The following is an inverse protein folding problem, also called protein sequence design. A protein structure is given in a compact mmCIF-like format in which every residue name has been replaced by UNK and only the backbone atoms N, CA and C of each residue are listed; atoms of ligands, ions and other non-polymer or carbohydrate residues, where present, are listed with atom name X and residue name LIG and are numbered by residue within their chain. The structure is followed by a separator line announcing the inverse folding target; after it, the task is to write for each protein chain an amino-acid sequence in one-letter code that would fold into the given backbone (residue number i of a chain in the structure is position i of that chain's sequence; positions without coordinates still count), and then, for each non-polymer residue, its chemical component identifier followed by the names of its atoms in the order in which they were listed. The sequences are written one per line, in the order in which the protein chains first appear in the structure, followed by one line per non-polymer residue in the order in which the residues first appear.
data_IF_108925710154
#
_entry.id   IF_108925710154
#
_cell.length_a   1.000
_cell.length_b   1.000
_cell.length_c   1.000
_cell.angle_alpha   90.00
_cell.angle_beta   90.00
_cell.angle_gamma   90.00
#
_symmetry.space_group_name_H-M   'P 1'
#
loop_
_entity.id
_entity.type
_entity.pdbx_description
1 polymer ?
#
# COMPACT_ATOMS: atom_id res chain seq x y z
N UNK A 1 -7.74 -11.16 -4.18
CA UNK A 1 -7.17 -10.09 -4.93
C UNK A 1 -6.02 -9.94 -3.98
N UNK A 2 -6.30 -9.92 -2.64
CA UNK A 2 -5.32 -8.92 -1.98
C UNK A 2 -4.16 -10.29 -1.86
N UNK A 3 -4.00 -11.09 -1.58
CA UNK A 3 -3.60 -12.50 -1.65
C UNK A 3 -2.49 -12.88 -3.09
N UNK A 4 -3.81 -12.05 -4.18
CA UNK A 4 -2.71 -12.25 -5.23
C UNK A 4 -2.08 -11.28 -5.44
N UNK A 5 -2.02 -9.67 -5.43
CA UNK A 5 -1.27 -8.94 -5.31
C UNK A 5 0.26 -8.93 -3.87
N UNK A 6 -0.31 -9.75 -3.16
CA UNK A 6 0.85 -9.87 -2.15
C UNK A 6 1.69 -11.26 -2.96
N UNK A 7 1.18 -12.20 -3.03
CA UNK A 7 1.93 -13.07 -3.95
C UNK A 7 2.83 -12.84 -5.00
N UNK A 8 2.46 -11.51 -5.95
CA UNK A 8 3.07 -11.41 -7.50
C UNK A 8 4.05 -10.19 -6.86
N UNK A 9 4.28 -9.44 -5.42
CA UNK A 9 5.00 -8.93 -5.20
C UNK A 9 5.88 -9.81 -4.20
N UNK A 10 6.15 -10.69 -4.06
CA UNK A 10 6.49 -11.72 -3.56
C UNK A 10 7.51 -12.63 -4.60
N UNK A 11 7.40 -12.42 -5.39
CA UNK A 11 8.39 -13.21 -6.49
C UNK A 11 8.38 -12.17 -7.61
N UNK A 12 10.20 -12.39 -7.33
CA UNK A 12 11.32 -11.79 -8.20
C UNK A 12 11.26 -11.82 -9.58
N UNK A 13 11.21 -12.55 -9.95
CA UNK A 13 10.53 -12.76 -11.58
C UNK A 13 9.35 -11.89 -12.00
N UNK A 14 8.38 -12.03 -11.10
CA UNK A 14 7.26 -11.45 -11.54
C UNK A 14 7.23 -9.28 -11.28
N UNK A 15 8.11 -8.95 -10.61
CA UNK A 15 9.14 -7.76 -10.14
C UNK A 15 9.58 -7.06 -11.54
N UNK A 16 11.18 -8.11 -11.59
CA UNK A 16 11.88 -7.69 -12.71
C UNK A 16 11.05 -8.04 -14.39
N UNK A 17 10.12 -9.01 -14.83
CA UNK A 17 9.55 -8.76 -15.90
C UNK A 17 8.33 -7.61 -15.73
N UNK A 18 7.48 -6.92 -14.43
CA UNK A 18 6.90 -5.99 -15.02
C UNK A 18 8.02 -4.63 -15.04
N UNK A 19 9.12 -4.50 -14.15
CA UNK A 19 9.92 -3.36 -14.62
C UNK A 19 10.31 -3.60 -16.09
N UNK A 20 11.00 -4.95 -16.26
CA UNK A 20 11.79 -5.06 -17.76
C UNK A 20 10.49 -4.13 -18.92
N UNK A 21 9.59 -5.15 -18.69
CA UNK A 21 8.38 -4.44 -19.21
C UNK A 21 7.79 -3.10 -19.79
N UNK A 22 7.85 -2.58 -18.43
CA UNK A 22 7.97 -0.95 -18.34
C UNK A 22 9.11 0.06 -19.15
N UNK A 23 9.76 -0.99 -18.87
CA UNK A 23 11.44 -0.09 -19.24
C UNK A 23 11.39 -0.34 -20.95
N UNK A 24 10.49 -1.30 -21.40
CA UNK A 24 10.88 -1.82 -23.18
C UNK A 24 9.63 -1.33 -23.39
N UNK A 25 8.53 -0.43 -22.95
CA UNK A 25 7.51 0.66 -23.35
C UNK A 25 8.15 1.73 -23.43
N UNK A 26 8.83 2.31 -22.52
CA UNK A 26 9.64 3.49 -22.46
C UNK A 26 10.62 3.54 -23.15
N UNK A 27 11.60 2.36 -23.34
CA UNK A 27 12.25 2.87 -24.32
C UNK A 27 12.10 2.51 -26.30
N UNK A 28 11.06 2.01 -26.32
CA UNK A 28 10.16 2.40 -27.58
C UNK A 28 9.27 3.51 -27.58
N UNK A 29 9.39 3.98 -26.96
CA UNK A 29 8.41 5.87 -27.16
C UNK A 29 9.79 6.76 -27.30
N UNK A 30 11.11 6.45 -26.67
CA UNK A 30 12.67 7.40 -26.33
C UNK A 30 12.73 7.69 -27.95
N UNK A 31 13.17 6.65 -28.48
CA UNK A 31 13.51 6.57 -30.44
C UNK A 31 12.74 7.62 -30.77
N UNK A 32 11.15 7.23 -31.05
CA UNK A 32 10.78 7.99 -32.15
C UNK A 32 10.77 9.79 -31.09
N UNK A 33 10.72 9.82 -30.07
CA UNK A 33 10.52 11.01 -29.63
C UNK A 33 12.12 11.88 -29.47
N UNK A 34 12.96 11.15 -29.85
CA UNK A 34 14.36 12.14 -30.16
C UNK A 34 14.53 12.11 -31.30
N UNK A 35 14.25 11.63 -32.50
CA UNK A 35 13.10 11.97 -33.63
C UNK A 35 12.91 12.76 -33.89
N UNK A 36 11.65 12.73 -33.18
CA UNK A 36 11.10 14.07 -33.64
C UNK A 36 11.51 15.63 -32.71
N UNK A 37 12.51 15.21 -31.80
CA UNK A 37 13.08 16.68 -31.29
C UNK A 37 14.24 16.86 -32.64
N UNK A 38 14.67 16.12 -33.10
CA UNK A 38 15.97 16.55 -34.10
C UNK A 38 15.39 16.61 -35.57
N UNK A 39 14.17 16.44 -35.98
CA UNK A 39 13.51 17.26 -36.79
C UNK A 39 12.96 19.07 -36.26
N UNK A 40 12.36 18.92 -35.31
CA UNK A 40 12.28 20.41 -34.89
C UNK A 40 13.01 21.27 -34.83
N UNK A 41 14.33 20.47 -34.30
CA UNK A 41 15.50 21.40 -34.40
C UNK A 41 15.61 21.53 -35.68
N UNK A 42 15.54 20.55 -36.94
CA UNK A 42 16.51 21.11 -37.99
C UNK A 42 14.99 22.33 -38.65
N UNK A 43 14.35 22.12 -38.81
CA UNK A 43 12.89 22.96 -39.11
C UNK A 43 13.08 24.39 -38.69
N UNK A 44 13.41 24.34 -37.35
CA UNK A 44 14.20 25.63 -36.26
C UNK A 44 14.88 26.59 -36.92
N UNK A 45 16.25 25.29 -37.27
CA UNK A 45 17.52 26.23 -37.91
C UNK A 45 17.09 26.36 -39.25
N UNK A 46 15.93 26.09 -40.23
CA UNK A 46 15.96 26.14 -41.46
C UNK A 46 14.98 27.64 -41.63
N UNK A 47 14.10 27.62 -40.86
CA UNK A 47 13.29 28.86 -40.46
C UNK A 47 14.33 29.85 -40.00
N UNK A 48 15.26 29.50 -39.11
CA UNK A 48 16.23 30.56 -38.97
C UNK A 48 17.15 31.07 -40.32
N UNK A 49 17.38 30.35 -41.00
CA UNK A 49 17.96 30.60 -42.04
C UNK A 49 17.11 31.37 -43.09
N UNK A 50 15.95 31.25 -43.22
CA UNK A 50 14.71 31.90 -44.23
C UNK A 50 14.40 33.32 -43.64
N UNK A 51 14.72 33.59 -42.40
CA UNK A 51 14.56 34.79 -41.79
C UNK A 51 15.38 35.40 -42.06
N UNK A 52 16.90 35.24 -41.77
CA UNK A 52 18.17 36.07 -42.21
C UNK A 52 18.05 36.31 -43.49
N UNK A 53 17.81 35.42 -44.30
CA UNK A 53 17.72 35.65 -45.87
C UNK A 53 16.89 36.98 -46.31
N UNK A 54 15.91 36.99 -45.58
CA UNK A 54 14.56 37.72 -46.05
C UNK A 54 14.93 39.19 -45.45
N UNK A 55 15.61 39.33 -44.46
CA UNK A 55 16.32 40.18 -43.89
C UNK A 55 17.66 40.86 -44.78
N UNK A 56 18.11 39.86 -45.08
CA UNK A 56 19.79 40.56 -46.17
C UNK A 56 18.92 41.13 -47.43
N UNK A 57 17.55 40.63 -47.89
CA UNK A 57 17.01 41.10 -49.27
C UNK A 57 16.70 42.30 -49.02
N UNK A 58 16.09 42.44 -47.44
CA UNK A 58 15.68 44.28 -46.85
C UNK A 58 16.93 45.21 -46.89
N UNK A 59 17.58 44.35 -46.34
CA UNK A 59 18.69 45.69 -46.43
C UNK A 59 19.37 46.26 -47.67
N UNK A 60 19.62 44.99 -48.24
CA UNK A 60 20.45 44.74 -49.52
C UNK A 60 19.81 46.13 -50.74
N UNK A 61 18.32 45.96 -50.10
CA UNK A 61 17.56 47.05 -51.17
C UNK A 61 17.03 46.58 -52.93
N UNK A 62 17.29 45.07 -52.89
CA UNK A 62 17.27 44.60 -54.06
C UNK A 62 15.54 43.86 -54.52
N UNK A 63 14.84 44.49 -53.47
CA UNK A 63 13.42 44.16 -53.69
C UNK A 63 12.17 44.63 -53.47
N UNK A 64 12.35 46.19 -53.85
CA UNK A 64 11.70 47.50 -53.37
C UNK A 64 10.15 47.08 -54.01
N UNK A 65 10.00 46.43 -54.37
CA UNK A 65 8.68 45.96 -55.30
C UNK A 65 7.82 44.79 -54.33
N UNK A 66 8.87 44.02 -53.51
CA UNK A 66 8.66 42.97 -52.92
C UNK A 66 8.21 43.27 -51.29
N UNK A 67 8.89 43.96 -50.77
CA UNK A 67 8.74 44.44 -49.60
C UNK A 67 7.92 44.21 -48.55
N UNK A 68 6.75 44.27 -49.14
CA UNK A 68 5.08 43.98 -47.99
C UNK A 68 5.33 42.26 -48.25
N UNK A 69 5.25 41.80 -49.77
CA UNK A 69 5.34 40.21 -49.94
C UNK A 69 7.10 39.61 -48.84
N UNK A 70 8.02 40.24 -48.38
CA UNK A 70 8.87 39.73 -47.84
C UNK A 70 8.23 40.01 -46.22
N UNK A 71 7.84 41.16 -45.99
CA UNK A 71 7.77 41.27 -44.75
C UNK A 71 6.33 40.56 -44.18
N UNK A 72 5.58 39.72 -44.90
CA UNK A 72 4.60 39.24 -44.67
C UNK A 72 5.04 37.77 -44.75
N UNK A 73 5.64 37.44 -45.32
CA UNK A 73 6.85 36.11 -45.48
C UNK A 73 7.48 35.84 -44.26
N UNK A 74 8.30 36.86 -43.45
CA UNK A 74 9.08 36.83 -42.31
C UNK A 74 7.58 36.85 -41.09
N UNK A 75 6.48 37.52 -41.35
CA UNK A 75 5.53 37.29 -40.26
C UNK A 75 5.66 35.99 -40.08
N UNK A 76 4.89 35.69 -41.09
CA UNK A 76 4.44 33.82 -41.25
C UNK A 76 5.77 32.86 -40.74
N UNK A 77 6.72 33.13 -41.36
CA UNK A 77 8.08 32.27 -40.77
C UNK A 77 8.16 32.59 -38.77
N UNK A 78 7.99 33.96 -38.56
CA UNK A 78 8.20 34.33 -37.21
C UNK A 78 6.45 33.04 -36.53
N UNK A 79 5.47 33.47 -36.70
CA UNK A 79 4.14 33.02 -36.46
C UNK A 79 4.48 30.97 -36.57
N UNK A 80 5.35 30.72 -37.35
CA UNK A 80 5.81 29.20 -38.05
C UNK A 80 6.54 28.87 -36.70
N UNK A 81 7.78 29.44 -36.93
CA UNK A 81 8.85 29.81 -35.32
C UNK A 81 8.17 29.57 -33.89
N UNK A 82 7.69 30.22 -33.33
CA UNK A 82 6.84 30.42 -32.20
C UNK A 82 6.47 28.70 -32.10
N UNK A 83 5.42 28.25 -33.16
CA UNK A 83 4.56 27.33 -33.06
C UNK A 83 5.70 26.12 -32.57
N UNK A 84 6.43 26.35 -33.88
CA UNK A 84 7.85 25.38 -33.22
C UNK A 84 8.70 25.28 -31.93
N UNK A 85 8.43 26.34 -31.34
CA UNK A 85 8.91 26.25 -30.09
C UNK A 85 8.24 25.88 -28.98
N UNK A 86 7.40 25.76 -29.34
CA UNK A 86 6.39 25.22 -28.23
C UNK A 86 6.37 23.86 -28.34
N UNK A 87 6.00 23.48 -29.76
CA UNK A 87 5.98 21.69 -29.40
C UNK A 87 7.53 21.21 -29.68
N UNK A 88 8.55 21.73 -29.55
CA UNK A 88 10.11 21.45 -29.07
C UNK A 88 10.17 21.79 -27.38
N UNK A 89 9.84 22.33 -27.33
CA UNK A 89 9.14 22.44 -25.20
C UNK A 89 8.66 21.28 -24.77
N UNK A 90 7.52 21.29 -25.46
CA UNK A 90 6.36 19.64 -25.26
C UNK A 90 6.87 18.67 -25.59
N UNK A 91 7.71 18.14 -26.26
CA UNK A 91 8.57 16.65 -27.14
C UNK A 91 9.82 17.19 -25.71
N UNK A 92 10.38 17.98 -25.44
CA UNK A 92 11.42 18.15 -24.06
C UNK A 92 10.99 17.55 -23.24
N UNK A 93 9.94 18.04 -22.87
CA UNK A 93 9.12 17.51 -21.47
C UNK A 93 8.91 16.15 -21.59
N UNK A 94 8.29 15.65 -22.66
CA UNK A 94 7.78 14.24 -22.96
C UNK A 94 9.39 13.62 -22.28
N UNK A 95 10.27 13.73 -23.33
CA UNK A 95 11.52 13.04 -23.39
C UNK A 95 11.83 12.82 -21.71
N UNK A 96 12.10 14.00 -20.96
CA UNK A 96 12.25 14.02 -19.79
C UNK A 96 11.70 13.54 -18.86
N UNK A 97 10.49 13.32 -18.99
CA UNK A 97 9.46 11.89 -17.98
C UNK A 97 9.33 10.56 -18.63
N UNK A 98 10.38 10.36 -19.81
CA UNK A 98 10.29 9.46 -20.07
C UNK A 98 11.99 8.68 -19.58
N UNK A 99 13.02 9.58 -19.32
CA UNK A 99 14.18 9.72 -19.08
C UNK A 99 14.33 9.21 -17.40
N UNK A 100 13.29 10.16 -16.44
CA UNK A 100 13.51 9.92 -15.40
C UNK A 100 12.47 9.15 -14.69
N UNK A 101 11.88 8.36 -16.04
CA UNK A 101 11.33 7.03 -15.80
C UNK A 101 12.58 5.65 -14.75
N UNK A 102 13.56 6.28 -15.62
CA UNK A 102 14.72 4.80 -14.73
C UNK A 102 15.00 5.04 -13.67
N UNK A 103 14.94 6.52 -13.25
CA UNK A 103 15.43 6.41 -12.00
C UNK A 103 14.20 6.22 -11.14
N UNK A 104 13.03 6.69 -11.46
CA UNK A 104 12.00 6.13 -10.67
C UNK A 104 11.26 4.77 -10.59
N UNK A 105 11.62 3.79 -11.76
CA UNK A 105 12.06 2.36 -12.02
C UNK A 105 12.70 1.64 -10.70
N UNK A 106 14.33 2.23 -10.66
CA UNK A 106 15.02 1.51 -9.52
C UNK A 106 14.58 1.87 -7.66
N UNK A 107 13.91 2.84 -8.13
CA UNK A 107 13.13 3.30 -6.24
C UNK A 107 11.66 2.66 -6.23
N UNK A 108 11.07 2.56 -7.59
CA UNK A 108 9.87 1.36 -7.32
C UNK A 108 10.34 -0.14 -7.30
N UNK A 109 10.94 -0.66 -7.97
CA UNK A 109 11.79 -1.94 -7.17
C UNK A 109 11.71 -2.47 -5.85
N UNK A 110 12.40 -0.59 -5.42
CA UNK A 110 12.98 -1.08 -3.93
C UNK A 110 11.74 -1.43 -3.23
N UNK A 111 10.97 0.04 -3.24
CA UNK A 111 9.22 0.09 -2.81
C UNK A 111 8.86 -1.16 -2.79
N UNK A 112 8.88 -1.77 -4.13
CA UNK A 112 7.68 -3.09 -4.14
C UNK A 112 8.27 -3.94 -2.93
N UNK A 113 9.70 -4.20 -3.19
CA UNK A 113 10.85 -4.85 -2.57
C UNK A 113 10.67 -4.74 -0.81
N UNK A 114 10.48 -3.63 -0.61
CA UNK A 114 9.44 -2.61 0.64
C UNK A 114 8.21 -3.84 1.13
N UNK A 115 7.68 -3.66 0.08
CA UNK A 115 6.42 -3.82 0.51
C UNK A 115 6.12 -5.28 0.59
N UNK A 116 7.04 -6.27 -0.35
CA UNK A 116 6.88 -8.09 -0.22
C UNK A 116 7.54 -8.01 1.24
N UNK A 117 8.34 -7.54 1.77
CA UNK A 117 9.33 -7.95 2.68
C UNK A 117 7.61 -7.27 4.42
N UNK A 118 7.65 -6.20 4.27
CA UNK A 118 6.52 -5.72 5.34
C UNK A 118 5.22 -6.22 5.32
N UNK A 119 4.37 -6.95 4.23
CA UNK A 119 3.04 -7.53 3.87
C UNK A 119 2.73 -8.64 4.93
N UNK A 120 3.37 -9.78 4.73
CA UNK A 120 3.34 -10.75 5.54
C UNK A 120 3.38 -10.56 7.03
N UNK A 121 3.58 -9.34 7.47
CA UNK A 121 3.84 -9.18 8.94
C UNK A 121 2.26 -8.50 9.40
N UNK A 122 1.69 -8.08 8.54
CA UNK A 122 0.61 -7.47 8.73
C UNK A 122 -0.55 -8.18 8.67
N UNK A 123 -1.30 -7.40 9.58
CA UNK A 123 -2.97 -8.26 9.91
C UNK A 123 -3.66 -8.06 8.41
N UNK A 124 -4.70 -8.85 8.41
CA UNK A 124 -5.67 -8.57 7.23
C UNK A 124 -6.37 -7.33 7.05
N UNK A 125 -6.58 -6.64 8.21
CA UNK A 125 -7.03 -5.49 8.03
C UNK A 125 -6.18 -4.22 7.23
N UNK A 126 -4.98 -4.52 8.04
CA UNK A 126 -3.48 -3.49 7.50
C UNK A 126 -3.47 -3.71 5.94
N UNK A 127 -2.85 -5.20 5.60
CA UNK A 127 -2.86 -6.04 4.56
C UNK A 127 -3.66 -5.10 3.58
N UNK A 128 -5.11 -4.95 3.45
CA UNK A 128 -6.08 -3.92 3.09
C UNK A 128 -5.94 -2.69 2.61
N UNK A 129 -5.98 -2.15 3.84
CA UNK A 129 -5.63 -0.55 4.30
C UNK A 129 -4.41 -0.18 3.06
N UNK A 130 -2.94 -1.06 3.46
CA UNK A 130 -1.76 -0.61 2.80
C UNK A 130 -2.22 -0.68 1.28
N UNK A 131 -2.45 -1.29 0.66
CA UNK A 131 -3.01 -2.39 -0.93
C UNK A 131 -4.13 -0.87 -0.96
N UNK A 132 -4.57 -0.74 -0.52
CA UNK A 132 -5.93 0.70 -0.95
C UNK A 132 -4.98 2.23 -0.84
N UNK A 133 -3.75 2.36 -0.48
CA UNK A 133 -3.58 3.23 -0.48
C UNK A 133 -2.58 3.33 -2.12
N UNK A 134 -2.24 2.54 -2.96
CA UNK A 134 -1.33 2.33 -4.38
C UNK A 134 -2.42 2.12 -5.02
N UNK A 135 -3.61 1.43 -4.83
CA UNK A 135 -4.10 0.39 -5.75
C UNK A 135 -5.75 1.83 -5.89
N UNK A 136 -5.83 2.32 -7.41
CA UNK A 136 -6.99 3.32 -7.59
C UNK A 136 -7.98 2.01 -8.17
N UNK A 137 -8.06 1.45 -9.26
CA UNK A 137 -8.97 0.48 -9.47
C UNK A 137 -8.35 -1.24 -10.22
N UNK A 138 -9.42 -1.96 -9.69
CA UNK A 138 -9.21 -2.52 -10.83
C UNK A 138 -10.48 -3.18 -11.40
N UNK A 139 -10.35 -3.09 -12.99
CA UNK A 139 -11.41 -3.69 -13.94
C UNK A 139 -10.88 -5.10 -14.45
N UNK A 140 -11.96 -5.84 -14.41
CA UNK A 140 -11.97 -7.34 -14.65
C UNK A 140 -12.79 -7.57 -15.65
N UNK A 141 -12.19 -8.60 -16.77
CA UNK A 141 -12.65 -8.22 -18.29
C UNK A 141 -12.37 -9.78 -18.84
N UNK A 142 -13.47 -10.82 -19.25
CA UNK A 142 -13.34 -12.01 -19.95
C UNK A 142 -12.06 -11.91 -21.00
N UNK A 143 -11.10 -12.64 -21.11
CA UNK A 143 -10.35 -12.51 -22.21
C UNK A 143 -10.63 -13.02 -23.60
N UNK A 144 -9.91 -12.03 -24.28
CA UNK A 144 -10.41 -12.54 -26.02
C UNK A 144 -9.55 -13.08 -26.57
N UNK A 145 -8.70 -13.83 -25.90
CA UNK A 145 -7.24 -14.71 -26.54
C UNK A 145 -8.20 -16.50 -26.33
N UNK A 146 -8.14 -16.92 -27.71
CA UNK A 146 -8.90 -18.20 -27.66
C UNK A 146 -8.31 -19.01 -26.75
N UNK A 147 -9.54 -20.09 -26.13
CA UNK A 147 -9.12 -20.81 -25.61
C UNK A 147 -8.79 -22.06 -26.01
N UNK A 148 -8.34 -22.48 -27.06
CA UNK A 148 -7.86 -23.52 -27.82
C UNK A 148 -7.69 -24.64 -26.65
N UNK A 149 -6.25 -24.15 -25.92
CA UNK A 149 -5.53 -25.10 -25.31
C UNK A 149 -6.17 -25.36 -23.78
N UNK A 150 -6.96 -24.95 -23.33
CA UNK A 150 -7.03 -25.23 -21.68
C UNK A 150 -8.48 -26.24 -21.58
N UNK A 151 -8.20 -26.70 -20.45
CA UNK A 151 -8.65 -28.03 -19.89
C UNK A 151 -10.61 -27.29 -19.57
N UNK A 152 -11.53 -28.38 -19.96
CA UNK A 152 -12.58 -27.78 -19.12
C UNK A 152 -12.81 -27.44 -18.10
N UNK A 153 -13.69 -26.45 -18.15
CA UNK A 153 -13.80 -25.43 -16.79
C UNK A 153 -13.05 -24.41 -16.53
N UNK A 154 -11.90 -24.24 -17.02
CA UNK A 154 -11.13 -23.43 -16.72
C UNK A 154 -11.13 -21.89 -17.32
N UNK A 155 -11.73 -20.56 -16.45
CA UNK A 155 -12.46 -19.80 -16.90
C UNK A 155 -10.45 -18.80 -17.34
N UNK A 156 -10.82 -18.17 -18.10
CA UNK A 156 -9.76 -17.29 -18.75
C UNK A 156 -10.24 -15.58 -18.76
N UNK A 157 -9.22 -14.68 -17.79
CA UNK A 157 -9.86 -13.47 -17.15
C UNK A 157 -8.61 -12.25 -17.37
N UNK A 158 -8.97 -11.07 -18.03
CA UNK A 158 -7.97 -10.16 -18.29
C UNK A 158 -8.14 -9.25 -16.93
N UNK A 159 -7.04 -9.07 -16.31
CA UNK A 159 -7.91 -8.06 -15.16
C UNK A 159 -6.41 -6.91 -15.70
N UNK A 160 -7.05 -5.63 -15.29
CA UNK A 160 -6.35 -4.09 -15.31
C UNK A 160 -6.48 -3.52 -14.13
N UNK A 161 -5.30 -3.01 -13.52
CA UNK A 161 -4.95 -2.62 -12.44
C UNK A 161 -4.35 -1.32 -12.75
N UNK A 162 -4.59 -0.59 -12.29
CA UNK A 162 -4.36 0.89 -12.29
C UNK A 162 -3.81 1.29 -10.79
N UNK A 163 -2.61 1.45 -10.59
CA UNK A 163 -1.54 2.14 -9.51
C UNK A 163 -1.12 3.28 -9.84
N UNK A 164 -0.80 3.96 -8.71
CA UNK A 164 -0.64 4.89 -7.97
C UNK A 164 0.86 4.84 -7.62
N UNK A 165 1.59 4.35 -8.74
CA UNK A 165 3.26 3.99 -8.06
C UNK A 165 4.01 5.05 -7.57
N UNK A 166 3.68 6.25 -7.48
CA UNK A 166 3.97 7.57 -6.36
C UNK A 166 3.73 7.21 -4.99
N UNK A 167 3.29 6.51 -4.73
CA UNK A 167 1.91 6.84 -3.26
C UNK A 167 2.66 5.72 -2.80
N UNK A 168 2.94 4.49 -3.69
CA UNK A 168 3.66 3.49 -3.04
C UNK A 168 5.12 4.02 -3.09
N UNK A 169 6.12 4.45 -3.75
CA UNK A 169 7.34 4.90 -3.18
C UNK A 169 7.35 5.65 -2.39
N UNK A 170 6.15 6.84 -2.09
CA UNK A 170 6.46 7.63 -0.88
C UNK A 170 6.08 6.82 0.75
N UNK A 171 5.29 6.11 0.45
CA UNK A 171 4.56 5.51 1.34
C UNK A 171 5.94 4.01 1.86
N UNK A 172 6.75 4.03 0.99
CA UNK A 172 8.02 3.06 1.73
C UNK A 172 9.08 3.81 1.61
N UNK A 173 9.41 4.80 1.51
CA UNK A 173 10.37 6.06 1.91
C UNK A 173 10.20 5.93 3.41
N UNK A 174 11.78 5.55 3.96
CA UNK A 174 11.66 5.84 5.49
C UNK A 174 11.64 7.20 6.19
N UNK A 175 11.25 8.39 5.41
CA UNK A 175 11.20 9.82 5.50
C UNK A 175 9.94 10.60 5.57
N UNK A 176 9.06 9.75 6.35
CA UNK A 176 7.81 10.47 6.37
C UNK A 176 7.50 11.54 7.67
N UNK A 177 8.22 13.00 7.18
CA UNK A 177 7.46 14.21 7.59
C UNK A 177 5.96 13.92 7.85
N UNK A 178 5.15 13.97 8.15
CA UNK A 178 3.66 13.98 8.09
C UNK A 178 3.36 15.29 7.54
N UNK A 179 4.27 16.17 7.36
CA UNK A 179 3.58 17.89 7.36
C UNK A 179 3.99 18.37 6.05
N UNK A 180 5.03 17.40 5.60
CA UNK A 180 5.66 17.46 4.31
C UNK A 180 4.40 16.84 3.25
N UNK A 181 4.25 16.04 3.60
CA UNK A 181 2.59 15.08 2.93
C UNK A 181 1.77 16.12 2.18
N UNK A 182 1.22 16.85 2.95
CA UNK A 182 0.26 17.82 2.08
C UNK A 182 0.37 18.65 1.31
N UNK A 183 1.56 19.15 1.27
CA UNK A 183 2.06 20.39 0.26
C UNK A 183 2.88 19.95 -0.52
N UNK A 184 3.34 18.33 -0.54
CA UNK A 184 4.33 17.93 -2.31
C UNK A 184 2.86 17.27 -2.40
N UNK A 185 1.57 16.78 -2.19
CA UNK A 185 0.75 16.12 -2.92
C UNK A 185 0.06 17.31 -3.38
N UNK A 186 0.04 18.94 -3.01
CA UNK A 186 -0.60 20.06 -3.80
C UNK A 186 0.33 20.08 -4.87
N UNK A 187 1.29 19.55 -4.64
CA UNK A 187 2.48 20.45 -6.28
C UNK A 187 2.88 19.25 -6.60
N UNK A 188 2.88 18.07 -6.47
CA UNK A 188 2.97 17.08 -7.87
C UNK A 188 2.27 16.90 -9.54
N UNK A 189 2.53 17.62 -10.22
CA UNK A 189 2.01 17.14 -11.13
C UNK A 189 1.63 16.43 -11.34
N UNK A 190 0.23 15.72 -11.97
CA UNK A 190 -0.98 14.70 -12.23
C UNK A 190 0.28 13.70 -12.77
N UNK A 191 0.63 12.42 -11.82
CA UNK A 191 1.93 11.31 -12.57
C UNK A 191 0.93 10.46 -12.75
N UNK A 192 0.82 10.02 -14.09
CA UNK A 192 -0.24 9.56 -15.22
C UNK A 192 0.08 7.54 -14.18
N UNK A 193 -1.19 7.43 -14.02
CA UNK A 193 -1.23 6.14 -12.91
C UNK A 193 -0.78 4.82 -13.95
N UNK A 194 0.06 3.91 -13.32
CA UNK A 194 0.26 2.77 -14.24
C UNK A 194 -0.71 1.87 -14.69
N UNK A 195 -0.76 1.65 -15.92
CA UNK A 195 -2.07 0.40 -15.90
C UNK A 195 -1.06 -0.99 -16.33
N UNK A 196 -1.34 -2.08 -15.42
CA UNK A 196 -0.68 -2.90 -15.62
C UNK A 196 -1.80 -4.06 -16.14
N UNK A 197 -1.93 -4.34 -17.29
CA UNK A 197 -2.49 -5.49 -17.88
C UNK A 197 -2.24 -7.03 -17.33
N UNK A 198 -3.01 -8.05 -16.87
CA UNK A 198 -2.93 -9.14 -16.55
C UNK A 198 -3.49 -10.31 -17.40
N UNK A 199 -3.39 -11.53 -18.28
CA UNK A 199 -4.13 -12.87 -18.58
C UNK A 199 -3.93 -13.73 -16.95
N UNK A 200 -4.80 -14.09 -17.06
CA UNK A 200 -5.24 -15.03 -15.65
C UNK A 200 -6.06 -15.88 -16.07
N UNK A 201 -5.65 -17.54 -16.08
CA UNK A 201 -6.25 -18.35 -15.72
C UNK A 201 -6.78 -19.46 -14.34
N UNK A 202 -7.94 -19.59 -14.21
CA UNK A 202 -8.82 -19.92 -13.36
C UNK A 202 -9.09 -21.41 -13.33
N UNK A 203 -8.29 -22.55 -12.37
CA UNK A 203 -8.65 -23.70 -12.60
C UNK A 203 -10.25 -23.80 -11.85
N UNK A 204 -11.37 -24.86 -11.76
CA UNK A 204 -11.90 -25.47 -11.40
C UNK A 204 -11.86 -25.75 -10.00
N UNK A 205 -12.45 -25.24 -9.19
CA UNK A 205 -12.43 -25.13 -7.42
C UNK A 205 -12.23 -26.49 -6.68
N UNK A 206 -11.91 -27.50 -7.73
CA UNK A 206 -11.68 -28.74 -7.21
C UNK A 206 -10.33 -29.51 -7.27
N UNK A 207 -10.06 -28.88 -5.44
CA UNK A 207 -8.75 -29.71 -4.87
C UNK A 207 -7.32 -29.02 -5.52
N UNK A 208 -7.48 -28.43 -6.26
CA UNK A 208 -6.14 -27.97 -6.53
C UNK A 208 -5.51 -27.07 -5.34
N UNK A 209 -4.02 -27.12 -5.36
CA UNK A 209 -3.27 -26.32 -4.57
C UNK A 209 -3.10 -25.32 -5.19
N UNK A 210 -3.23 -24.71 -6.46
CA UNK A 210 -2.71 -23.78 -7.24
C UNK A 210 -4.01 -23.28 -8.49
N UNK A 211 -4.77 -22.18 -7.81
CA UNK A 211 -6.37 -22.35 -8.71
C UNK A 211 -5.92 -21.11 -9.79
N UNK A 212 -4.87 -20.25 -9.83
CA UNK A 212 -4.86 -19.54 -10.49
C UNK A 212 -3.38 -19.31 -10.93
N UNK A 213 -3.43 -19.53 -12.40
CA UNK A 213 -2.29 -19.02 -13.00
C UNK A 213 -1.73 -17.71 -14.05
N UNK A 214 -1.09 -16.83 -13.74
CA UNK A 214 -1.14 -15.70 -14.56
C UNK A 214 -0.20 -16.19 -15.80
N UNK A 215 -1.05 -16.01 -16.81
CA UNK A 215 -0.26 -16.33 -18.59
C UNK A 215 0.53 -14.51 -18.96
N UNK A 216 -0.14 -13.86 -18.83
CA UNK A 216 1.04 -12.88 -19.27
C UNK A 216 0.80 -11.41 -18.06
N UNK A 217 2.45 -10.98 -18.14
CA UNK A 217 3.03 -11.07 -19.01
C UNK A 217 4.62 -12.23 -18.69
N UNK A 218 4.08 -12.82 -18.36
CA UNK A 218 4.92 -14.42 -18.03
C UNK A 218 3.93 -15.24 -17.45
N UNK A 219 4.30 -16.89 -17.75
CA UNK A 219 3.99 -17.77 -17.07
C UNK A 219 4.04 -17.83 -15.16
N UNK A 220 2.92 -17.50 -14.61
CA UNK A 220 2.91 -17.72 -13.09
C UNK A 220 2.16 -18.73 -12.49
N UNK A 221 2.03 -19.48 -11.68
CA UNK A 221 0.99 -20.09 -10.92
C UNK A 221 1.46 -20.05 -9.77
N UNK A 222 0.41 -19.08 -9.18
CA UNK A 222 -0.06 -18.90 -8.07
C UNK A 222 -0.78 -19.61 -7.20
N UNK A 223 0.08 -20.42 -6.19
CA UNK A 223 -0.79 -21.81 -5.16
C UNK A 223 -1.65 -19.96 -4.68
N UNK A 224 -2.99 -20.19 -4.17
CA UNK A 224 -3.30 -19.82 -2.92
C UNK A 224 -3.05 -20.29 -1.73
N UNK A 225 -2.24 -19.76 -1.19
CA UNK A 225 -1.46 -19.90 0.05
C UNK A 225 -2.92 -20.30 0.88
N UNK A 226 -3.62 -21.75 0.52
CA UNK A 226 -4.57 -21.72 1.56
C UNK A 226 -4.21 -21.99 2.54
N UNK A 227 -4.36 -21.27 3.65
CA UNK A 227 -4.82 -21.01 4.98
C UNK A 227 -3.42 -21.76 5.36
N UNK A 228 -2.17 -21.94 5.54
CA UNK A 228 -1.56 -22.13 6.53
C UNK A 228 -2.05 -21.59 7.30
N UNK A 229 -3.31 -21.63 7.91
CA UNK A 229 -3.22 -21.41 9.66
C UNK A 229 -1.99 -21.40 10.22
N UNK A 230 -1.02 -19.96 10.53
CA UNK A 230 -0.06 -20.02 11.12
C UNK A 230 -0.42 -21.02 12.13
N UNK A 231 0.94 -22.57 12.20
CA UNK A 231 0.38 -22.69 13.95
C UNK A 231 -0.08 -21.35 14.84
N UNK A 232 -1.41 -22.08 15.60
CA UNK A 232 -2.13 -21.04 15.90
C UNK A 232 -1.47 -20.33 16.60
N UNK A 233 -0.96 -18.71 16.22
CA UNK A 233 -0.29 -17.71 16.90
C UNK A 233 -0.42 -18.10 18.10
N UNK A 234 0.19 -18.87 19.05
CA UNK A 234 0.00 -18.99 20.32
C UNK A 234 -0.74 -18.07 21.42
N UNK A 235 -2.44 -18.52 20.83
CA UNK A 235 -3.06 -17.43 21.16
C UNK A 235 -2.66 -16.35 22.02
N UNK A 236 -3.06 -14.92 22.17
CA UNK A 236 -1.69 -14.19 23.06
C UNK A 236 -1.81 -14.55 24.25
N UNK A 237 -0.94 -15.02 24.98
CA UNK A 237 -1.35 -15.55 26.59
C UNK A 237 -3.06 -14.87 27.06
N UNK A 238 -3.61 -15.30 27.36
CA UNK A 238 -4.98 -15.05 27.70
C UNK A 238 -4.45 -14.04 29.41
N UNK A 239 -4.69 -13.22 29.49
CA UNK A 239 -4.35 -12.27 30.71
C UNK A 239 -5.43 -12.26 30.94
N UNK A 240 -5.06 -12.66 32.58
CA UNK A 240 -6.60 -12.39 33.45
C UNK A 240 -6.74 -10.92 33.54
N UNK A 241 -8.06 -10.66 34.00
CA UNK A 241 -8.55 -9.37 34.27
C UNK A 241 -7.85 -8.14 35.12
N UNK A 242 -7.06 -9.17 36.00
CA UNK A 242 -6.06 -8.25 37.24
C UNK A 242 -4.92 -7.40 36.46
N UNK A 243 -4.86 -8.04 35.43
CA UNK A 243 -3.91 -7.28 34.63
C UNK A 243 -4.01 -5.59 34.24
N UNK A 244 -5.67 -5.76 33.88
CA UNK A 244 -6.09 -4.97 33.64
C UNK A 244 -6.15 -3.70 34.40
N UNK A 245 -7.16 -4.21 35.60
CA UNK A 245 -7.19 -3.73 37.11
C UNK A 245 -5.65 -2.95 37.40
N UNK A 246 -4.76 -3.66 37.25
CA UNK A 246 -3.67 -2.57 37.92
C UNK A 246 -3.28 -1.55 36.78
N UNK A 247 -3.39 -1.85 35.50
CA UNK A 247 -3.31 -0.87 34.32
C UNK A 247 -3.83 0.36 34.34
N UNK A 248 -5.29 0.33 35.03
CA UNK A 248 -6.70 1.52 35.45
C UNK A 248 -6.17 1.84 36.73
N UNK A 249 -5.72 1.36 37.74
CA UNK A 249 -4.84 1.85 38.96
C UNK A 249 -3.53 2.45 38.73
N UNK A 250 -2.85 2.60 37.86
CA UNK A 250 -1.85 3.57 37.62
C UNK A 250 -2.18 4.07 37.08
N UNK A 251 -3.47 4.31 35.87
CA UNK A 251 -3.65 5.51 35.22
C UNK A 251 -4.52 6.51 35.98
N UNK A 252 -5.06 5.82 37.30
CA UNK A 252 -5.76 6.92 38.02
C UNK A 252 -5.10 7.36 39.44
N UNK A 253 -3.91 6.61 39.31
CA UNK A 253 -3.13 7.27 40.19
C UNK A 253 -2.00 8.15 39.61
N UNK A 254 -1.71 8.68 37.96
CA UNK A 254 -0.95 9.31 37.51
C UNK A 254 -1.75 10.44 36.78
N UNK A 255 -2.79 10.18 36.59
CA UNK A 255 -3.42 11.14 35.47
C UNK A 255 -4.56 12.28 36.52
N UNK A 256 -4.09 13.26 36.31
CA UNK A 256 -4.82 14.37 36.82
C UNK A 256 -6.35 14.91 36.20
N UNK A 257 -7.00 14.25 37.23
CA UNK A 257 -8.34 14.46 37.01
C UNK A 257 -9.48 13.58 35.88
N UNK A 258 -8.63 12.31 35.92
CA UNK A 258 -9.25 11.35 35.48
C UNK A 258 -10.13 10.58 36.45
N UNK A 259 -11.11 10.13 36.69
CA UNK A 259 -12.39 9.62 37.03
C UNK A 259 -13.13 8.21 36.62
N UNK A 260 -13.00 7.00 37.52
CA UNK A 260 -13.70 5.95 36.96
C UNK A 260 -15.00 5.97 35.80
N UNK A 261 -15.95 7.29 36.00
CA UNK A 261 -16.12 7.76 34.79
C UNK A 261 -15.91 8.13 33.53
N UNK A 262 -14.57 8.90 33.38
CA UNK A 262 -14.03 8.89 32.52
C UNK A 262 -13.15 7.97 31.95
N UNK A 263 -12.66 7.00 32.73
CA UNK A 263 -12.28 5.86 32.50
C UNK A 263 -12.81 4.93 31.73
N UNK A 264 -14.49 4.78 32.39
CA UNK A 264 -15.71 4.01 31.65
C UNK A 264 -15.57 4.52 30.35
N UNK A 265 -15.81 5.78 29.85
CA UNK A 265 -16.32 6.35 28.79
C UNK A 265 -14.88 6.04 27.57
N UNK A 266 -13.61 6.36 28.01
CA UNK A 266 -12.55 6.02 27.17
C UNK A 266 -12.54 4.19 26.75
N UNK A 267 -12.58 3.42 27.72
CA UNK A 267 -12.96 2.14 27.95
C UNK A 267 -13.97 1.52 26.76
N UNK A 268 -14.90 2.44 26.58
CA UNK A 268 -16.55 1.81 26.34
C UNK A 268 -17.26 1.13 27.03
N UNK A 269 -16.93 0.96 28.28
CA UNK A 269 -17.44 0.21 29.45
C UNK A 269 -18.21 0.81 30.24
N UNK A 270 -19.15 0.29 31.02
CA UNK A 270 -20.15 0.72 32.05
C UNK A 270 -18.68 1.48 33.42
N UNK A 271 -19.27 2.01 34.12
CA UNK A 271 -18.72 2.40 35.52
C UNK A 271 -18.66 1.47 36.33
N UNK A 272 -19.74 0.37 36.19
CA UNK A 272 -19.72 -0.55 37.60
C UNK A 272 -18.87 -2.23 37.12
N UNK A 273 -18.34 -1.90 35.53
CA UNK A 273 -17.76 -3.20 35.34
C UNK A 273 -16.16 -2.94 35.79
N UNK A 274 -15.73 -1.09 35.47
CA UNK A 274 -14.15 -0.80 36.16
C UNK A 274 -14.17 -1.07 37.52
N UNK A 275 -15.70 -0.87 38.56
CA UNK A 275 -15.30 -1.28 39.86
C UNK A 275 -15.47 -2.39 39.99
N UNK A 276 -16.16 -3.39 38.74
CA UNK A 276 -15.64 -4.89 39.25
C UNK A 276 -14.57 -5.41 38.94
N UNK A 277 -13.72 -5.00 38.31
CA UNK A 277 -12.06 -5.59 38.02
C UNK A 277 -11.12 -4.50 38.90
N UNK A 278 -11.52 -3.58 39.29
CA UNK A 278 -11.19 -2.68 40.51
C UNK A 278 -10.80 -3.74 41.84
N UNK A 279 -11.78 -4.14 42.01
CA UNK A 279 -12.26 -4.90 43.46
C UNK A 279 -11.11 -6.20 43.23
N UNK A 280 -10.60 -6.26 42.03
CA UNK A 280 -9.92 -7.90 42.33
C UNK A 280 -7.88 -7.41 43.51
N UNK A 281 -7.84 -6.07 43.29
CA UNK A 281 -7.25 -5.43 43.94
C UNK A 281 -7.01 -5.36 45.43
N UNK A 282 -8.30 -6.03 45.65
CA UNK A 282 -8.73 -6.23 47.08
C UNK A 282 -8.13 -7.86 47.83
N UNK A 283 -8.26 -8.36 46.71
CA UNK A 283 -7.33 -9.86 47.24
C UNK A 283 -5.92 -10.24 47.32
N UNK A 284 -5.75 -11.01 48.37
CA UNK A 284 -4.70 -11.09 49.18
C UNK A 284 -3.34 -11.22 48.46
N UNK A 285 -2.06 -10.05 48.51
CA UNK A 285 -1.53 -10.42 47.43
C UNK A 285 -0.48 -11.59 47.29
N UNK A 286 -0.54 -12.86 48.18
CA UNK A 286 -0.45 -14.02 47.40
C UNK A 286 -1.00 -14.42 45.87
N UNK A 287 -2.49 -14.20 46.18
CA UNK A 287 -3.65 -14.42 45.20
C UNK A 287 -3.22 -13.67 43.86
N UNK A 288 -3.05 -12.36 44.36
CA UNK A 288 -2.51 -11.49 43.32
C UNK A 288 -1.65 -12.11 42.29
N UNK A 289 -0.65 -11.95 42.54
CA UNK A 289 0.64 -12.90 42.21
C UNK A 289 0.20 -14.08 41.45
N UNK A 290 -0.16 -14.80 42.07
CA UNK A 290 -0.74 -16.22 41.32
C UNK A 290 -1.65 -15.48 40.14
N UNK A 291 -2.22 -15.10 40.01
CA UNK A 291 -3.49 -14.78 38.97
C UNK A 291 -2.98 -13.95 37.99
N UNK A 292 -1.62 -13.08 38.00
CA UNK A 292 -0.65 -12.60 37.42
C UNK A 292 -0.12 -13.00 36.27
N UNK A 293 0.42 -14.64 36.58
CA UNK A 293 1.36 -15.56 36.44
C UNK A 293 0.31 -16.24 35.34
N UNK A 294 -0.95 -16.30 35.51
CA UNK A 294 -1.83 -17.35 34.57
C UNK A 294 -1.69 -16.32 33.14
N UNK A 295 -1.08 -17.47 32.34
CA UNK A 295 -1.12 -17.74 30.82
C UNK A 295 -1.73 -18.35 29.80
N UNK A 296 -2.57 -19.65 30.70
CA UNK A 296 -3.58 -20.54 30.16
C UNK A 296 -4.72 -19.91 29.99
N UNK A 297 -5.72 -20.13 28.64
CA UNK A 297 -6.50 -20.17 28.66
C UNK A 297 -7.87 -20.68 30.00
N UNK A 298 -7.52 -22.05 29.89
CA UNK A 298 -8.17 -22.55 30.86
C UNK A 298 -7.79 -21.96 32.53
N UNK A 299 -6.76 -21.82 32.74
CA UNK A 299 -7.02 -21.23 34.25
C UNK A 299 -7.30 -19.78 34.58
N UNK A 300 -7.10 -19.32 33.30
CA UNK A 300 -8.03 -17.74 33.41
C UNK A 300 -9.48 -17.92 33.12
N UNK A 301 -10.03 -19.13 32.76
CA UNK A 301 -11.12 -19.04 33.21
C UNK A 301 -11.32 -19.56 34.36
N UNK A 302 -10.98 -20.74 34.51
CA UNK A 302 -10.60 -21.33 36.06
C UNK A 302 -10.95 -20.18 37.20
N UNK A 303 -10.41 -19.22 37.07
CA UNK A 303 -10.00 -17.92 38.28
C UNK A 303 -10.79 -16.55 36.99
N UNK A 304 -11.85 -17.15 37.07
CA UNK A 304 -12.71 -16.05 36.27
C UNK A 304 -12.93 -14.57 37.26
N UNK A 305 -13.28 -13.57 36.40
CA UNK A 305 -13.75 -12.51 37.19
C UNK A 305 -14.72 -12.73 38.23
N UNK A 306 -15.92 -13.23 38.18
CA UNK A 306 -17.05 -13.38 38.82
C UNK A 306 -16.79 -13.92 40.11
N UNK A 307 -15.88 -14.90 39.85
CA UNK A 307 -15.50 -15.96 40.88
C UNK A 307 -14.29 -14.96 41.79
N UNK A 308 -13.37 -14.28 40.98
CA UNK A 308 -12.39 -13.53 41.74
C UNK A 308 -12.74 -12.40 42.40
N UNK A 309 -13.93 -11.75 42.27
CA UNK A 309 -14.33 -10.95 42.50
C UNK A 309 -15.45 -10.89 43.94
N UNK A 310 -16.10 -12.37 44.06
CA UNK A 310 -16.74 -12.93 45.25
C UNK A 310 -15.62 -13.15 45.95
N UNK A 311 -14.38 -13.82 46.07
CA UNK A 311 -13.33 -14.12 46.84
C UNK A 311 -12.40 -12.58 47.11
N UNK A 312 -12.85 -11.71 46.42
CA UNK A 312 -12.70 -10.17 47.06
C UNK A 312 -13.43 -9.73 48.02
N UNK A 313 -14.23 -10.19 48.16
CA UNK A 313 -15.18 -9.33 48.65
C UNK A 313 -14.77 -10.47 50.74
N UNK A 314 -14.58 -11.35 51.06
CA UNK A 314 -14.04 -11.74 52.11
C UNK A 314 -12.88 -11.00 52.51
N UNK A 315 -12.27 -11.55 54.14
CA UNK A 315 -11.33 -11.21 54.70
C UNK A 315 -10.44 -11.65 54.37
N UNK A 316 -8.99 -11.57 54.09
CA UNK A 316 -8.21 -12.36 53.53
C UNK A 316 -7.69 -13.66 53.90
N UNK A 317 -8.07 -13.77 55.42
CA UNK A 317 -7.97 -15.11 55.58
C UNK A 317 -8.96 -16.25 55.23
N UNK A 318 -9.74 -16.06 55.16
CA UNK A 318 -10.83 -16.35 54.21
C UNK A 318 -10.62 -17.07 52.65
N UNK A 319 -10.01 -15.61 52.12
CA UNK A 319 -9.78 -15.82 50.94
C UNK A 319 -9.00 -17.30 50.81
N UNK A 320 -7.78 -16.99 51.51
CA UNK A 320 -7.02 -18.34 51.28
C UNK A 320 -7.38 -19.04 51.22
N UNK A 321 -8.31 -19.28 52.67
CA UNK A 321 -9.32 -21.12 53.01
C UNK A 321 -10.42 -21.62 51.42
N UNK A 322 -10.77 -20.49 50.94
CA UNK A 322 -11.88 -20.51 49.85
C UNK A 322 -11.23 -21.06 48.26
N UNK A 323 -9.64 -20.58 48.21
CA UNK A 323 -9.21 -20.47 47.13
C UNK A 323 -8.25 -21.96 47.45
N UNK A 324 -7.86 -22.52 48.51
CA UNK A 324 -7.69 -23.77 48.70
C UNK A 324 -8.74 -24.66 48.41
N UNK A 325 -9.80 -24.57 48.94
CA UNK A 325 -11.01 -25.46 48.54
C UNK A 325 -10.89 -25.59 46.80
N UNK A 326 -11.09 -24.11 46.32
CA UNK A 326 -11.40 -24.24 44.36
C UNK A 326 -10.23 -25.18 44.16
N UNK A 327 -8.90 -24.89 44.55
CA UNK A 327 -8.17 -25.65 44.35
C UNK A 327 -8.28 -27.29 44.38
N UNK A 328 -8.53 -27.93 45.66
CA UNK A 328 -9.31 -29.32 45.51
C UNK A 328 -10.46 -29.50 45.29
N UNK A 329 -11.53 -28.83 44.91
CA UNK A 329 -12.70 -29.24 44.25
C UNK A 329 -11.83 -29.81 42.80
N UNK A 330 -11.18 -28.70 42.62
CA UNK A 330 -10.69 -29.20 40.97
C UNK A 330 -9.96 -30.38 40.50
N UNK A 331 -8.40 -31.16 41.78
CA UNK A 331 -8.48 -32.26 42.30
C UNK A 331 -8.88 -33.40 41.90
N UNK A 332 -9.92 -33.58 42.57
CA UNK A 332 -10.89 -34.56 42.29
C UNK A 332 -11.95 -34.89 40.94
N UNK A 333 -11.96 -33.97 40.62
CA UNK A 333 -12.87 -33.62 38.84
C UNK A 333 -11.56 -33.83 37.65
N UNK A 334 -10.72 -34.33 37.91
CA UNK A 334 -9.41 -34.41 36.63
C UNK A 334 -9.16 -35.65 36.34
#
# INVERSE_FOLDING_TARGET
MIGFLGACSQHPDALAATTAHAKSLRQTDRAPLRARLTTLEGELARIAEQLRNCARALILGQATALDDVLREQAEALNADKQRLLVEREQVRIELATCEDGDVATARVSQALQKFSELLPNLSPNEQRDLVMLFLDRVEVRPSTRPSSKLAAGVRLLELRLKLHVHRLVEGMAERLVIEERVQRADSAAPTRPLVLTLDVSLAPSSGTTKPVTLLAPFPCELGITRRVTAPEPESPPMLHPIHRARAWRRRLDSERGLNQLKLAAEEGLSPGSITHHLKLLQLADDIQAKLLDLTKGEDVRRYGLNQMKALAELPHGEQRKRLVEIEREQSTNA
#
